data_IF_291119536613
#
_entry.id   IF_291119536613
#
_cell.length_a   1.000
_cell.length_b   1.000
_cell.length_c   1.000
_cell.angle_alpha   90.00
_cell.angle_beta   90.00
_cell.angle_gamma   90.00
#
_symmetry.space_group_name_H-M   'P 1'
#
loop_
_entity.id
_entity.type
_entity.pdbx_description
1 polymer ?
#
# COMPACT_ATOMS: atom_id res chain seq x y z
N UNK A 1 5.68 24.84 -15.35
CA UNK A 1 6.85 23.69 -15.80
C UNK A 1 5.50 22.88 -14.89
N UNK A 2 5.60 21.64 -16.14
CA UNK A 2 4.42 20.67 -15.66
C UNK A 2 3.94 19.60 -15.09
N UNK A 3 2.76 19.51 -14.33
CA UNK A 3 2.19 19.15 -13.13
C UNK A 3 2.57 17.39 -13.06
N UNK A 4 3.29 16.56 -14.57
CA UNK A 4 3.42 15.86 -14.58
C UNK A 4 4.80 15.28 -13.80
N UNK A 5 5.35 15.50 -13.03
CA UNK A 5 6.67 15.16 -12.69
C UNK A 5 6.36 14.72 -11.47
N UNK A 6 5.62 14.82 -10.33
CA UNK A 6 4.72 14.27 -9.32
C UNK A 6 4.36 12.89 -9.88
N UNK A 7 3.29 12.75 -10.58
CA UNK A 7 2.30 11.95 -11.25
C UNK A 7 3.49 10.71 -11.79
N UNK A 8 4.36 11.10 -12.56
CA UNK A 8 5.70 10.19 -13.10
C UNK A 8 6.49 9.61 -11.92
N UNK A 9 6.78 10.26 -11.06
CA UNK A 9 7.30 9.70 -9.65
C UNK A 9 6.71 9.02 -9.05
N UNK A 10 5.44 8.93 -9.08
CA UNK A 10 4.34 8.00 -8.45
C UNK A 10 3.97 6.47 -9.12
N UNK A 11 4.16 6.74 -10.32
CA UNK A 11 4.14 5.49 -11.97
C UNK A 11 5.38 4.94 -11.31
N UNK A 12 6.02 5.69 -10.86
CA UNK A 12 7.71 4.91 -11.66
C UNK A 12 8.30 4.11 -10.13
N UNK A 13 7.28 4.59 -8.89
CA UNK A 13 7.51 4.27 -7.63
C UNK A 13 6.50 2.76 -7.25
N UNK A 14 5.75 3.26 -8.18
CA UNK A 14 4.91 1.59 -8.11
C UNK A 14 4.79 0.82 -9.16
N UNK A 15 5.08 0.90 -10.05
CA UNK A 15 5.79 0.21 -11.18
C UNK A 15 7.21 -0.35 -10.83
N UNK A 16 8.37 -0.01 -10.16
CA UNK A 16 9.15 -0.37 -10.06
C UNK A 16 9.09 -1.47 -8.65
N UNK A 17 8.36 -0.67 -7.48
CA UNK A 17 7.64 -1.48 -6.07
C UNK A 17 7.27 -2.50 -6.46
N UNK A 18 5.82 -2.50 -7.45
CA UNK A 18 5.24 -3.73 -7.52
C UNK A 18 6.31 -5.11 -8.54
N UNK A 19 7.00 -4.57 -9.63
CA UNK A 19 8.25 -5.21 -10.01
C UNK A 19 9.43 -6.40 -8.79
N UNK A 20 9.53 -5.42 -8.29
CA UNK A 20 10.27 -5.68 -7.27
C UNK A 20 9.79 -6.79 -6.33
N UNK A 21 8.47 -6.39 -6.15
CA UNK A 21 7.89 -7.46 -4.68
C UNK A 21 7.50 -8.56 -6.11
N UNK A 22 7.25 -8.47 -7.19
CA UNK A 22 7.19 -9.93 -8.11
C UNK A 22 8.25 -10.85 -8.05
N UNK A 23 9.51 -10.36 -8.19
CA UNK A 23 10.66 -10.58 -7.89
C UNK A 23 11.32 -11.38 -6.89
N UNK A 24 10.71 -10.52 -6.07
CA UNK A 24 10.96 -11.22 -4.47
C UNK A 24 10.68 -12.56 -4.28
N UNK A 25 9.21 -12.80 -4.64
CA UNK A 25 8.19 -13.66 -4.76
C UNK A 25 8.64 -14.82 -5.46
N UNK A 26 9.27 -14.49 -6.39
CA UNK A 26 10.07 -15.51 -7.14
C UNK A 26 11.38 -16.15 -6.49
N UNK A 27 11.81 -15.16 -5.87
CA UNK A 27 13.31 -15.64 -5.19
C UNK A 27 12.71 -15.86 -3.67
N UNK A 28 11.82 -16.21 -3.59
CA UNK A 28 11.38 -16.76 -1.68
C UNK A 28 11.56 -17.98 -1.94
N UNK A 29 11.82 -18.11 -0.48
CA UNK A 29 12.20 -20.19 -0.41
C UNK A 29 10.84 -20.49 -0.10
N UNK A 30 10.54 -22.28 0.24
CA UNK A 30 9.28 -22.28 0.26
C UNK A 30 9.00 -22.15 1.30
N UNK A 31 7.30 -21.40 1.49
CA UNK A 31 6.41 -20.97 2.33
C UNK A 31 7.20 -19.01 2.82
N UNK A 32 8.23 -18.67 2.68
CA UNK A 32 8.52 -17.48 3.00
C UNK A 32 7.67 -16.32 2.36
N UNK A 33 6.90 -16.41 1.03
CA UNK A 33 6.19 -15.57 0.36
C UNK A 33 4.64 -15.84 1.08
N UNK A 34 4.07 -16.93 1.30
CA UNK A 34 2.61 -16.92 2.03
C UNK A 34 2.93 -16.91 3.14
N UNK A 35 3.85 -16.81 4.40
CA UNK A 35 4.20 -16.46 5.68
C UNK A 35 4.02 -14.75 5.60
N UNK A 36 4.85 -13.64 4.38
CA UNK A 36 5.06 -12.35 4.48
C UNK A 36 3.61 -11.69 3.90
N UNK A 37 2.85 -12.75 3.19
CA UNK A 37 1.35 -12.36 2.60
C UNK A 37 0.40 -12.34 3.70
N UNK A 38 0.65 -13.30 4.59
CA UNK A 38 -0.11 -13.91 4.98
C UNK A 38 -0.24 -12.91 6.46
N UNK A 39 1.26 -12.22 7.17
CA UNK A 39 1.73 -11.61 8.07
C UNK A 39 0.54 -10.43 8.02
N UNK A 40 1.06 -9.73 7.16
CA UNK A 40 0.43 -7.93 7.00
C UNK A 40 -1.62 -8.40 6.28
N UNK A 41 -1.30 -9.59 5.59
CA UNK A 41 -3.07 -9.64 5.73
C UNK A 41 -3.58 -11.15 5.23
N UNK A 42 -3.90 -11.40 6.51
CA UNK A 42 -4.43 -13.10 6.52
C UNK A 42 -5.36 -13.25 5.85
N UNK A 43 -6.55 -12.93 5.07
CA UNK A 43 -7.23 -12.62 3.81
C UNK A 43 -6.45 -13.47 2.59
N UNK A 44 -5.31 -13.41 2.31
CA UNK A 44 -4.68 -13.73 1.96
C UNK A 44 -4.34 -15.51 1.59
N UNK A 45 -4.39 -15.45 2.98
CA UNK A 45 -4.50 -17.31 2.97
C UNK A 45 -5.57 -18.11 2.67
N UNK A 46 -7.07 -17.56 2.28
CA UNK A 46 -7.98 -17.94 1.76
C UNK A 46 -8.89 -19.63 2.45
N UNK A 47 -7.78 -19.73 3.28
CA UNK A 47 -8.07 -20.87 4.63
C UNK A 47 -8.48 -20.64 5.60
N UNK A 48 -8.61 -19.26 6.31
CA UNK A 48 -8.77 -18.88 7.46
C UNK A 48 -9.92 -17.71 7.06
N UNK A 49 -11.12 -17.97 7.94
CA UNK A 49 -12.41 -16.73 8.11
C UNK A 49 -12.03 -16.28 9.24
N UNK A 50 -10.93 -15.65 9.36
CA UNK A 50 -10.65 -14.68 10.22
C UNK A 50 -11.06 -13.35 9.97
N UNK A 51 -10.94 -13.06 10.94
CA UNK A 51 -11.55 -11.30 11.29
C UNK A 51 -10.65 -10.46 10.58
N UNK A 52 -11.02 -9.24 9.53
CA UNK A 52 -9.67 -8.63 9.10
C UNK A 52 -9.05 -7.23 9.38
N UNK A 53 -9.15 -7.60 10.69
CA UNK A 53 -8.69 -6.74 11.65
C UNK A 53 -7.44 -6.31 11.35
N UNK A 54 -6.57 -7.64 10.90
CA UNK A 54 -4.51 -7.17 10.86
C UNK A 54 -4.90 -6.31 9.65
N UNK A 55 -5.10 -6.74 8.60
CA UNK A 55 -5.43 -6.07 7.27
C UNK A 55 -5.72 -4.60 7.74
N UNK A 56 -6.08 -4.46 8.83
CA UNK A 56 -7.15 -2.39 9.49
C UNK A 56 -5.93 -2.15 10.17
N UNK A 57 -5.00 -3.19 11.20
CA UNK A 57 -4.00 -2.63 11.91
C UNK A 57 -2.79 -2.65 11.24
N UNK A 58 -2.47 -3.44 10.01
CA UNK A 58 -1.23 -2.92 9.14
C UNK A 58 -1.46 -1.30 8.48
N UNK A 59 -2.74 -1.32 7.66
CA UNK A 59 -3.28 -0.07 7.53
C UNK A 59 -3.14 1.09 8.11
N UNK A 60 -3.16 0.73 9.35
CA UNK A 60 -3.07 1.83 10.41
C UNK A 60 -1.88 2.11 10.63
N UNK A 61 -0.61 0.66 11.21
CA UNK A 61 0.54 1.23 11.51
C UNK A 61 1.26 1.47 10.13
N UNK A 62 1.01 1.42 8.88
CA UNK A 62 1.73 2.02 7.73
C UNK A 62 1.91 3.42 8.11
N UNK A 63 0.51 4.18 8.39
CA UNK A 63 -0.16 5.65 8.36
C UNK A 63 0.70 6.13 9.57
N UNK A 64 0.68 5.53 10.80
CA UNK A 64 0.72 5.79 11.91
C UNK A 64 2.96 6.23 12.15
N UNK A 65 3.14 5.20 11.05
CA UNK A 65 5.14 4.88 10.74
C UNK A 65 5.30 6.16 10.28
N UNK A 66 4.44 6.43 9.19
CA UNK A 66 4.45 7.52 8.05
C UNK A 66 4.70 8.59 9.11
N UNK A 67 3.54 8.79 9.89
CA UNK A 67 3.13 10.09 10.69
C UNK A 67 4.59 10.23 11.68
N UNK A 68 5.06 9.60 12.36
CA UNK A 68 6.11 9.52 12.93
C UNK A 68 7.45 9.57 12.29
N UNK A 69 7.39 9.32 11.37
CA UNK A 69 9.40 8.93 10.55
C UNK A 69 8.69 10.64 10.04
N UNK A 70 7.61 11.08 9.79
CA UNK A 70 7.52 12.84 9.23
C UNK A 70 7.72 13.86 10.48
N UNK A 71 7.66 13.44 10.74
CA UNK A 71 7.81 14.22 12.75
C UNK A 71 9.42 14.41 13.01
N UNK A 72 10.03 13.94 12.79
CA UNK A 72 11.69 13.78 12.95
C UNK A 72 12.35 13.79 11.40
N UNK A 73 13.11 14.89 11.60
CA UNK A 73 13.84 15.60 10.77
C UNK A 73 15.07 14.62 9.99
N UNK A 74 15.60 13.77 11.05
CA UNK A 74 16.64 12.96 10.55
C UNK A 74 15.77 11.65 9.95
N UNK A 75 14.76 11.19 10.06
CA UNK A 75 13.63 10.27 9.50
C UNK A 75 13.04 10.51 8.30
N UNK A 76 12.93 11.60 8.39
CA UNK A 76 12.08 12.24 7.29
C UNK A 76 11.98 11.70 5.58
N UNK A 77 13.03 10.93 4.73
CA UNK A 77 13.61 10.31 3.91
C UNK A 77 12.99 9.01 3.95
N UNK A 78 12.97 8.29 5.37
CA UNK A 78 12.32 7.05 5.76
C UNK A 78 10.58 6.90 4.97
N UNK A 79 10.40 8.26 5.14
CA UNK A 79 8.84 8.46 4.88
C UNK A 79 8.34 8.00 3.38
N UNK A 80 9.16 7.97 2.51
CA UNK A 80 9.55 7.14 1.25
C UNK A 80 9.68 6.20 1.06
N UNK A 81 10.64 5.74 1.62
CA UNK A 81 11.16 4.30 2.11
C UNK A 81 9.95 3.32 2.38
N UNK A 82 9.41 3.95 3.31
CA UNK A 82 8.12 3.06 3.20
C UNK A 82 6.99 3.06 2.94
N UNK A 83 6.88 4.26 1.87
CA UNK A 83 5.98 3.75 0.72
C UNK A 83 6.33 2.61 -0.42
N UNK A 84 7.56 2.83 -0.18
CA UNK A 84 8.50 1.73 -1.28
C UNK A 84 8.38 -0.13 -0.68
N UNK A 85 8.45 0.11 0.63
CA UNK A 85 8.15 -1.34 0.96
C UNK A 85 6.55 -1.53 0.91
N UNK A 86 5.64 -0.64 0.82
CA UNK A 86 4.09 -0.84 0.86
C UNK A 86 3.74 -1.67 -0.35
N UNK A 87 4.26 -0.76 -1.65
CA UNK A 87 4.44 -0.75 -2.90
C UNK A 87 4.97 -2.85 -3.13
N UNK A 88 6.23 -2.94 -2.41
CA UNK A 88 7.01 -3.84 -2.69
C UNK A 88 6.31 -5.38 -1.92
N UNK A 89 5.58 -5.49 -1.24
CA UNK A 89 4.37 -5.92 -0.45
C UNK A 89 3.22 -6.05 -1.02
N UNK A 90 2.60 -5.02 -1.83
CA UNK A 90 1.43 -5.30 -2.80
C UNK A 90 1.96 -6.36 -4.03
N UNK A 91 2.60 -5.87 -4.70
CA UNK A 91 3.66 -6.88 -5.71
C UNK A 91 3.68 -8.12 -5.13
N UNK A 92 4.16 -8.29 -3.80
CA UNK A 92 4.67 -9.81 -3.47
C UNK A 92 3.24 -10.70 -3.37
N UNK A 93 2.44 -9.71 -2.45
CA UNK A 93 1.20 -10.93 -2.24
C UNK A 93 0.17 -10.90 -3.53
N UNK A 94 0.04 -9.83 -4.37
CA UNK A 94 -0.39 -10.08 -5.51
C UNK A 94 0.11 -11.55 -6.32
N UNK A 95 2.00 -11.62 -6.09
CA UNK A 95 2.08 -12.58 -7.11
C UNK A 95 1.89 -13.80 -6.57
N UNK A 96 1.62 -14.27 -4.72
CA UNK A 96 1.34 -15.23 -4.36
C UNK A 96 -0.47 -15.46 -4.32
N UNK A 97 -1.33 -14.66 -4.23
CA UNK A 97 -2.37 -14.43 -4.37
C UNK A 97 -2.78 -15.44 -6.46
N UNK A 98 -2.13 -14.99 -7.20
CA UNK A 98 -1.97 -15.46 -8.75
C UNK A 98 -1.70 -16.45 -8.64
N UNK A 99 -0.42 -17.29 -7.87
CA UNK A 99 -0.68 -18.33 -7.65
C UNK A 99 -1.07 -19.50 -7.40
N UNK A 100 -2.49 -19.01 -6.62
CA UNK A 100 -3.46 -19.91 -5.94
C UNK A 100 -4.38 -20.36 -6.80
N UNK A 101 -4.92 -21.19 -7.93
CA UNK A 101 -5.41 -21.58 -8.77
C UNK A 101 -7.07 -20.89 -8.29
N UNK A 102 -7.06 -21.23 -6.95
CA UNK A 102 -8.54 -20.69 -6.63
C UNK A 102 -8.92 -19.40 -6.41
N UNK A 103 -7.95 -18.57 -6.07
CA UNK A 103 -8.33 -17.19 -5.87
C UNK A 103 -8.32 -16.41 -7.01
N UNK A 104 -8.40 -16.43 -7.56
CA UNK A 104 -7.84 -15.55 -9.05
C UNK A 104 -9.14 -14.44 -9.46
N UNK A 105 -10.60 -14.73 -8.85
CA UNK A 105 -11.62 -14.13 -8.91
C UNK A 105 -12.02 -13.21 -7.93
N UNK A 106 -11.18 -13.53 -6.59
CA UNK A 106 -10.91 -13.03 -5.02
C UNK A 106 -9.78 -11.66 -5.58
N UNK A 107 -8.77 -12.40 -5.94
CA UNK A 107 -7.83 -11.35 -6.26
C UNK A 107 -8.30 -10.01 -7.21
N UNK A 108 -8.84 -10.68 -8.39
CA UNK A 108 -9.13 -9.64 -9.54
C UNK A 108 -10.64 -8.59 -9.34
N UNK A 109 -11.44 -9.10 -8.48
CA UNK A 109 -12.65 -8.27 -8.34
C UNK A 109 -12.78 -7.44 -6.87
N UNK A 110 -12.00 -7.87 -6.13
CA UNK A 110 -11.45 -7.25 -4.84
C UNK A 110 -10.48 -6.85 -4.02
N UNK A 111 -9.13 -8.16 -3.77
CA UNK A 111 -8.46 -7.83 -3.72
C UNK A 111 -7.20 -6.66 -4.04
N UNK A 112 -7.11 -6.89 -5.45
CA UNK A 112 -6.32 -6.04 -6.72
C UNK A 112 -6.61 -4.45 -6.73
N UNK A 113 -7.99 -4.55 -6.82
CA UNK A 113 -8.36 -3.12 -7.23
C UNK A 113 -8.20 -2.05 -5.57
N UNK A 114 -8.82 -2.58 -4.46
CA UNK A 114 -8.78 -2.08 -3.21
C UNK A 114 -7.20 -2.04 -2.88
N UNK A 115 -6.22 -3.11 -2.54
CA UNK A 115 -5.07 -2.94 -2.74
C UNK A 115 -4.04 -1.68 -3.27
N UNK A 116 -4.30 -1.68 -4.59
CA UNK A 116 -3.93 -0.31 -6.00
C UNK A 116 -3.96 0.87 -5.70
N UNK A 117 -5.56 0.99 -5.31
CA UNK A 117 -5.74 2.58 -4.62
C UNK A 117 -5.34 2.50 -3.16
N UNK A 118 -5.40 1.94 -2.33
CA UNK A 118 -5.08 2.24 -1.02
C UNK A 118 -3.33 2.54 -1.04
N UNK A 119 -2.41 1.74 -2.05
CA UNK A 119 -1.18 1.91 -2.01
C UNK A 119 -0.73 3.35 -2.86
N UNK A 120 -1.61 3.61 -3.75
CA UNK A 120 -1.70 5.24 -4.81
C UNK A 120 -1.80 5.99 -3.63
N UNK A 121 -3.24 5.84 -2.67
CA UNK A 121 -3.45 6.86 -1.93
C UNK A 121 -2.32 7.12 -0.62
N UNK A 122 -1.65 5.97 -0.03
CA UNK A 122 -0.54 6.05 0.78
C UNK A 122 0.79 6.95 0.05
N UNK A 123 1.30 5.94 -1.24
CA UNK A 123 2.18 7.25 -1.91
C UNK A 123 1.96 8.64 -1.88
N UNK A 124 0.61 9.12 -1.99
CA UNK A 124 0.13 10.16 -2.04
C UNK A 124 0.52 11.45 -0.97
N UNK A 125 -0.11 10.06 0.19
CA UNK A 125 0.33 10.81 1.81
C UNK A 125 1.98 11.44 2.15
N UNK A 126 2.51 10.02 1.73
CA UNK A 126 3.58 10.10 1.98
C UNK A 126 4.77 11.17 1.03
N UNK A 127 4.22 11.66 -0.23
CA UNK A 127 4.46 12.29 -0.47
C UNK A 127 4.24 13.97 0.13
N UNK A 128 2.74 14.50 0.42
CA UNK A 128 2.16 15.24 1.41
C UNK A 128 3.27 15.74 2.26
N UNK A 129 3.19 14.66 3.06
CA UNK A 129 3.87 14.34 4.26
C UNK A 129 5.39 15.10 4.16
N UNK A 130 6.00 14.52 3.53
CA UNK A 130 7.71 14.48 3.14
C UNK A 130 7.80 14.62 1.60
N UNK A 131 7.69 15.35 1.19
CA UNK A 131 8.12 15.51 -0.57
C UNK A 131 9.94 15.14 -1.02
N UNK A 132 10.04 14.72 -1.76
CA UNK A 132 11.31 14.35 -2.72
C UNK A 132 11.77 15.72 -2.51
N UNK A 133 12.89 15.68 -2.33
CA UNK A 133 13.86 16.97 -3.03
C UNK A 133 13.55 17.79 -4.13
N UNK A 134 12.90 16.83 -5.23
CA UNK A 134 12.71 17.46 -6.49
C UNK A 134 11.32 17.94 -6.96
N UNK A 135 10.61 17.48 -5.44
CA UNK A 135 9.01 18.15 -5.58
C UNK A 135 8.89 18.96 -4.79
N UNK A 136 9.40 19.88 -3.50
CA UNK A 136 9.45 20.77 -3.05
C UNK A 136 8.66 21.81 -3.79
N UNK A 137 8.78 22.20 -4.92
CA UNK A 137 8.37 23.46 -5.37
C UNK A 137 7.11 23.00 -5.88
N UNK A 138 6.52 21.74 -5.73
CA UNK A 138 5.12 21.76 -6.46
C UNK A 138 4.05 21.51 -5.09
N UNK A 139 4.55 21.31 -3.71
CA UNK A 139 3.43 21.31 -3.02
C UNK A 139 3.53 22.48 -2.35
N UNK A 140 2.66 22.82 -1.77
CA UNK A 140 2.20 24.53 -1.44
C UNK A 140 1.93 24.26 0.35
N UNK A 141 1.64 25.38 1.00
CA UNK A 141 1.06 25.89 1.70
C UNK A 141 -0.05 24.56 2.91
N UNK A 142 -1.04 24.37 2.11
CA UNK A 142 -1.54 23.66 2.41
C UNK A 142 -1.39 21.93 2.33
N UNK A 143 -0.41 21.64 2.43
CA UNK A 143 -0.12 19.98 2.31
C UNK A 143 -0.36 19.41 3.65
N UNK A 144 -0.25 19.68 4.56
CA UNK A 144 -0.78 18.93 5.69
C UNK A 144 -2.43 19.00 5.60
N UNK A 145 -3.29 19.77 5.31
CA UNK A 145 -4.51 19.79 5.12
C UNK A 145 -4.72 18.67 3.96
N UNK A 146 -3.86 18.35 2.78
CA UNK A 146 -3.90 17.84 2.04
C UNK A 146 -3.25 16.01 2.04
N UNK A 147 -2.52 16.19 3.19
CA UNK A 147 -2.21 14.62 3.79
C UNK A 147 -3.37 14.48 4.62
N UNK A 148 -4.16 15.25 5.33
CA UNK A 148 -5.48 14.89 6.43
C UNK A 148 -6.53 14.12 5.04
N UNK A 149 -6.69 15.11 3.94
CA UNK A 149 -8.00 14.64 3.00
C UNK A 149 -7.50 12.98 2.58
N UNK A 150 -5.99 13.11 2.20
CA UNK A 150 -5.85 12.00 1.89
C UNK A 150 -5.96 10.77 2.55
N UNK A 151 -5.53 11.12 3.72
CA UNK A 151 -5.64 9.82 5.03
C UNK A 151 -7.30 9.35 5.33
N UNK A 152 -8.32 10.19 5.08
CA UNK A 152 -9.64 10.54 5.06
C UNK A 152 -10.02 9.47 4.02
N UNK A 153 -9.89 9.70 3.08
CA UNK A 153 -10.31 8.53 1.81
C UNK A 153 -9.49 7.77 1.90
N UNK A 154 -8.30 7.50 2.22
CA UNK A 154 -7.92 6.60 2.29
C UNK A 154 -8.67 5.12 3.55
N UNK A 155 -9.04 5.70 4.74
CA UNK A 155 -9.98 5.29 5.65
C UNK A 155 -11.25 4.78 5.11
N UNK A 156 -11.65 5.57 4.36
CA UNK A 156 -13.20 5.80 3.85
C UNK A 156 -12.88 4.11 2.85
N UNK A 157 -11.99 4.11 1.58
CA UNK A 157 -11.34 2.69 0.78
C UNK A 157 -11.48 2.05 1.60
N UNK A 158 -10.67 1.78 2.48
CA UNK A 158 -10.46 0.65 3.29
C UNK A 158 -10.87 0.43 4.21
N UNK A 159 -12.42 1.12 4.69
CA UNK A 159 -13.68 0.66 4.73
C UNK A 159 -14.40 0.20 4.26
N UNK A 160 -14.48 0.94 2.92
CA UNK A 160 -15.04 0.08 1.48
C UNK A 160 -14.61 -1.21 1.45
N UNK A 161 -13.23 -1.35 1.01
CA UNK A 161 -12.77 -2.91 1.28
C UNK A 161 -13.20 -4.05 2.15
N UNK A 162 -12.87 -3.48 2.90
CA UNK A 162 -13.25 -4.58 4.16
C UNK A 162 -15.44 -4.36 4.22
N UNK A 163 -15.92 -3.57 3.27
CA UNK A 163 -17.03 -4.02 3.40
C UNK A 163 -17.27 -4.89 1.91
N UNK A 164 -16.59 -4.64 1.12
CA UNK A 164 -16.78 -5.25 0.14
C UNK A 164 -16.32 -6.81 -0.05
N UNK A 165 -15.63 -7.29 1.38
CA UNK A 165 -15.00 -8.55 1.74
C UNK A 165 -15.99 -9.29 2.39
N UNK A 166 -16.64 -8.34 3.42
CA UNK A 166 -17.54 -9.17 3.85
C UNK A 166 -18.83 -9.49 3.01
N UNK A 167 -18.78 -8.79 1.87
CA UNK A 167 -20.51 -9.13 1.21
C UNK A 167 -19.47 -10.51 -0.05
N UNK A 168 -18.79 -10.43 0.10
CA UNK A 168 -18.13 -11.74 -0.78
C UNK A 168 -17.76 -12.95 -0.05
N UNK A 169 -17.67 -13.07 1.01
CA UNK A 169 -17.24 -14.32 1.67
C UNK A 169 -18.83 -14.17 2.37
N UNK A 170 -19.48 -14.00 2.59
CA UNK A 170 -21.41 -14.50 2.80
C UNK A 170 -22.12 -14.48 1.65
#
# INVERSE_FOLDING_TARGET
MPRTLPFLYLLTLLIVGYTGGTVLYRLSGPGMAETVAVFADRRTGLAESGFPWRAAAAFLMFHVLALFFASHAALRHAVMFLAGIRTVYFGLASAFLISQESAMKFYALWWFPGQLLLTVLFILFCMNLAPPFMLKRHFGRDRQAAALRIAVLSLIVCAGEMGLFYFLAN
#
